data_IF_659098864932
#
_entry.id   IF_659098864932
#
_cell.length_a   1.000
_cell.length_b   1.000
_cell.length_c   1.000
_cell.angle_alpha   90.00
_cell.angle_beta   90.00
_cell.angle_gamma   90.00
#
_symmetry.space_group_name_H-M   'P 1'
#
loop_
_entity.id
_entity.type
_entity.pdbx_description
1 polymer ?
#
# COMPACT_ATOMS: atom_id res chain seq x y z
N UNK A 1 4.43 2.74 5.45
CA UNK A 1 3.28 3.48 4.94
C UNK A 1 3.12 2.14 4.09
N UNK A 2 1.63 2.02 4.34
CA UNK A 2 0.94 0.75 3.80
C UNK A 2 -0.07 1.48 2.34
N UNK A 3 0.82 1.03 0.93
CA UNK A 3 -0.18 1.30 -0.08
C UNK A 3 -1.13 0.65 -0.49
N UNK A 4 -2.60 1.23 -0.35
CA UNK A 4 -4.09 0.55 -0.27
C UNK A 4 -4.07 0.30 -1.97
N UNK A 5 -4.60 -0.64 -2.93
CA UNK A 5 -5.11 -0.16 -3.87
C UNK A 5 -6.65 -0.86 -3.98
N UNK A 6 -7.27 -1.61 -4.85
CA UNK A 6 -8.64 -1.28 -5.01
C UNK A 6 -8.77 -3.10 -4.57
N UNK A 7 -7.96 -4.01 -4.78
CA UNK A 7 -7.94 -5.57 -4.59
C UNK A 7 -7.88 -5.46 -2.81
N UNK A 8 -7.06 -4.75 -2.13
CA UNK A 8 -6.50 -4.64 -1.06
C UNK A 8 -8.11 -4.52 -0.06
N UNK A 9 -8.66 -3.43 -0.46
CA UNK A 9 -10.00 -2.39 0.18
C UNK A 9 -10.79 -3.20 -0.10
N UNK A 10 -11.01 -4.35 -1.05
CA UNK A 10 -11.73 -5.58 -1.25
C UNK A 10 -11.96 -6.76 -0.64
N UNK A 11 -10.39 -7.17 -0.56
CA UNK A 11 -9.85 -8.34 0.05
C UNK A 11 -10.30 -8.86 1.22
N UNK A 12 -9.17 -7.41 2.45
CA UNK A 12 -8.99 -7.31 3.62
C UNK A 12 -8.82 -5.95 4.18
N UNK A 13 -10.40 -5.49 3.81
CA UNK A 13 -9.69 -3.81 4.73
C UNK A 13 -10.00 -3.88 5.76
N UNK A 14 -10.28 -4.71 6.43
CA UNK A 14 -9.95 -5.12 8.14
C UNK A 14 -8.68 -5.23 8.69
N UNK A 15 -7.91 -6.29 8.14
CA UNK A 15 -6.74 -7.01 8.26
C UNK A 15 -5.90 -5.68 7.68
N UNK A 16 -5.83 -5.02 6.54
CA UNK A 16 -4.87 -4.19 6.35
C UNK A 16 -4.79 -2.85 7.19
N UNK A 17 -6.11 -2.58 7.93
CA UNK A 17 -6.33 -1.06 8.95
C UNK A 17 -5.80 -1.79 10.61
N UNK A 18 -6.01 -2.98 10.74
CA UNK A 18 -5.42 -3.36 11.88
C UNK A 18 -3.39 -3.72 12.08
N UNK A 19 -3.23 -4.06 10.63
CA UNK A 19 -1.47 -4.17 10.64
C UNK A 19 -1.52 -2.88 10.36
N UNK A 20 -1.64 -2.09 10.21
CA UNK A 20 -1.32 -0.14 10.09
C UNK A 20 -1.30 0.30 11.12
N UNK A 21 -2.33 -0.27 12.37
CA UNK A 21 -2.37 0.23 14.03
C UNK A 21 -1.52 -0.46 14.43
N UNK A 22 -1.47 -1.93 14.52
CA UNK A 22 -0.34 -2.50 15.45
C UNK A 22 1.44 -2.36 14.83
N UNK A 23 1.08 -1.78 13.84
CA UNK A 23 3.20 -1.67 13.09
C UNK A 23 3.37 0.24 13.44
N UNK A 24 2.22 0.81 13.84
CA UNK A 24 2.17 2.33 14.21
C UNK A 24 2.16 2.92 13.03
N UNK A 25 1.48 2.41 11.55
CA UNK A 25 2.08 3.31 9.69
C UNK A 25 0.78 3.58 9.52
N UNK A 26 1.03 4.55 8.16
CA UNK A 26 0.44 5.35 7.91
C UNK A 26 -0.57 4.62 6.96
N UNK A 27 -1.73 4.53 6.34
CA UNK A 27 -2.44 4.29 5.02
C UNK A 27 -2.15 5.43 4.11
N UNK A 28 -2.23 4.85 2.56
CA UNK A 28 -2.21 5.82 1.63
C UNK A 28 -3.03 5.16 0.58
N UNK A 29 -4.37 5.49 -0.13
CA UNK A 29 -4.64 4.77 -0.87
C UNK A 29 -4.23 5.54 -2.97
N UNK A 30 -3.90 4.47 -3.15
CA UNK A 30 -2.63 4.53 -4.52
C UNK A 30 -3.98 3.69 -5.54
N UNK A 31 -4.02 3.97 -6.45
CA UNK A 31 -5.08 3.60 -7.83
C UNK A 31 -4.17 4.11 -9.16
N UNK A 32 -4.39 3.09 -9.90
CA UNK A 32 -4.20 2.91 -11.30
C UNK A 32 -5.30 3.54 -12.13
N UNK A 33 -6.56 3.25 -11.60
CA UNK A 33 -7.54 4.23 -12.97
C UNK A 33 -7.96 5.03 -10.93
N UNK A 34 -7.88 5.97 -10.99
CA UNK A 34 -7.96 6.86 -9.70
C UNK A 34 -9.00 8.03 -10.21
N UNK A 35 -10.34 7.10 -9.95
CA UNK A 35 -11.83 7.79 -10.38
C UNK A 35 -12.41 8.37 -8.84
N UNK A 36 -13.01 9.46 -8.88
CA UNK A 36 -12.57 10.16 -7.71
C UNK A 36 -14.30 9.00 -6.95
N UNK A 37 -15.01 8.78 -7.53
CA UNK A 37 -15.90 7.78 -6.89
C UNK A 37 -15.22 6.32 -6.64
N UNK A 38 -14.20 5.44 -6.67
CA UNK A 38 -13.46 4.53 -6.62
C UNK A 38 -13.05 4.99 -5.44
N UNK A 39 -12.09 5.81 -5.27
CA UNK A 39 -11.33 6.82 -4.14
C UNK A 39 -12.20 6.58 -2.99
N UNK A 40 -13.55 7.25 -3.17
CA UNK A 40 -14.17 7.49 -2.37
C UNK A 40 -15.01 6.62 -1.43
N UNK A 41 -15.27 5.40 -2.35
CA UNK A 41 -15.58 3.96 -2.15
C UNK A 41 -14.35 3.35 -1.11
N UNK A 42 -13.55 3.29 -1.64
CA UNK A 42 -12.12 2.64 -0.70
C UNK A 42 -11.67 3.52 0.63
N UNK A 43 -12.00 4.64 0.43
CA UNK A 43 -12.20 5.71 1.60
C UNK A 43 -13.31 5.09 2.68
N UNK A 44 -14.22 5.18 2.51
CA UNK A 44 -15.52 4.94 3.02
C UNK A 44 -15.50 3.55 3.75
N UNK A 45 -14.66 2.13 2.62
CA UNK A 45 -14.64 0.87 3.16
C UNK A 45 -13.87 1.17 4.43
N UNK A 46 -12.70 1.36 4.17
CA UNK A 46 -11.31 1.45 5.21
C UNK A 46 -11.80 2.37 6.57
N UNK A 47 -12.62 3.37 6.05
CA UNK A 47 -13.19 4.15 7.74
C UNK A 47 -14.24 3.17 8.54
N UNK A 48 -15.50 2.51 7.39
CA UNK A 48 -15.82 1.33 8.31
C UNK A 48 -14.96 0.49 9.16
N UNK A 49 -14.00 0.24 8.75
CA UNK A 49 -13.12 -1.02 8.80
C UNK A 49 -12.04 -0.42 10.29
N UNK A 50 -12.42 1.07 10.94
CA UNK A 50 -11.99 1.85 11.43
C UNK A 50 -10.32 2.36 11.21
N UNK A 51 -10.37 2.89 10.15
CA UNK A 51 -8.93 3.55 9.61
C UNK A 51 -8.77 4.66 10.16
N UNK A 52 -8.16 5.50 10.97
CA UNK A 52 -7.81 6.56 11.16
C UNK A 52 -7.92 7.72 9.61
N UNK A 53 -6.17 8.38 9.96
CA UNK A 53 -5.88 9.58 8.64
C UNK A 53 -5.74 8.54 7.02
N UNK A 54 -6.64 8.85 6.47
CA UNK A 54 -5.95 8.11 5.19
C UNK A 54 -5.63 9.38 4.35
N UNK A 55 -4.26 8.77 3.98
CA UNK A 55 -3.43 9.93 2.64
C UNK A 55 -4.16 9.63 1.38
N UNK A 56 -3.24 10.74 0.44
CA UNK A 56 -3.94 10.80 -0.81
C UNK A 56 -5.61 11.20 -1.35
N UNK A 57 -5.94 11.76 -0.05
CA UNK A 57 -7.47 12.04 -0.06
C UNK A 57 -7.59 13.51 -0.59
N UNK A 58 -6.61 14.26 -0.12
CA UNK A 58 -6.40 15.79 -0.64
C UNK A 58 -5.36 16.36 -1.70
N UNK A 59 -6.03 16.71 -2.88
CA UNK A 59 -5.10 17.11 -3.57
C UNK A 59 -4.09 17.92 -3.53
N UNK A 60 -4.34 19.14 -2.84
CA UNK A 60 -3.37 20.14 -2.60
C UNK A 60 -2.26 19.61 -1.80
N UNK A 61 -1.94 18.21 -1.04
CA UNK A 61 -0.98 17.51 -0.85
C UNK A 61 -0.54 16.83 -1.29
N UNK A 62 -0.87 16.80 -2.85
CA UNK A 62 -0.42 15.40 -3.57
C UNK A 62 0.91 16.14 -4.53
N UNK A 63 2.06 15.18 -4.53
CA UNK A 63 3.22 15.12 -5.29
C UNK A 63 3.15 14.25 -6.32
N UNK A 64 4.26 14.52 -6.86
CA UNK A 64 4.48 12.94 -8.57
C UNK A 64 6.20 12.28 -7.95
N UNK A 65 5.75 10.82 -7.75
CA UNK A 65 6.90 10.04 -8.81
C UNK A 65 7.31 10.09 -9.29
N UNK A 66 8.82 10.38 -9.98
CA UNK A 66 9.30 10.42 -11.41
C UNK A 66 9.13 8.39 -12.08
N UNK A 67 9.05 9.08 -13.20
CA UNK A 67 9.62 7.14 -13.30
C UNK A 67 8.16 6.49 -13.40
N UNK A 68 6.63 7.08 -13.49
CA UNK A 68 5.86 6.41 -13.46
C UNK A 68 4.85 7.27 -14.52
N UNK A 69 4.24 6.54 -15.48
CA UNK A 69 3.40 7.62 -16.90
C UNK A 69 1.57 6.98 -15.78
N UNK A 70 1.30 5.91 -15.32
CA UNK A 70 0.09 6.08 -14.46
C UNK A 70 0.12 7.06 -13.48
N UNK A 71 -1.58 7.44 -13.16
CA UNK A 71 -2.23 7.99 -12.02
C UNK A 71 -1.34 7.25 -10.74
N UNK A 72 -1.02 6.45 -10.27
CA UNK A 72 0.02 6.17 -9.20
C UNK A 72 1.15 6.95 -9.03
N UNK A 73 1.44 7.67 -10.08
CA UNK A 73 2.93 8.26 -9.85
C UNK A 73 2.66 9.52 -8.72
N UNK A 74 1.53 9.72 -8.56
CA UNK A 74 0.84 10.57 -7.30
C UNK A 74 0.90 10.23 -6.31
N UNK A 75 1.21 10.82 -4.93
CA UNK A 75 1.17 10.34 -4.14
C UNK A 75 1.18 11.44 -2.99
N UNK A 76 0.72 11.01 -1.60
CA UNK A 76 0.56 11.97 -0.97
C UNK A 76 2.00 12.55 -0.26
N UNK A 77 2.75 14.08 -0.19
CA UNK A 77 3.51 14.24 0.46
C UNK A 77 3.51 13.92 1.89
N UNK A 78 3.36 13.90 3.16
CA UNK A 78 3.14 12.87 4.30
C UNK A 78 2.98 11.79 4.51
N UNK A 79 2.43 11.42 3.16
CA UNK A 79 2.17 9.60 2.52
C UNK A 79 3.63 8.83 2.18
N UNK A 80 3.33 8.27 1.01
CA UNK A 80 4.15 7.91 0.22
C UNK A 80 5.85 8.20 0.05
N UNK A 81 5.61 9.60 -0.43
CA UNK A 81 6.57 10.31 -0.89
C UNK A 81 7.60 10.38 0.58
N UNK A 82 7.44 10.63 1.68
CA UNK A 82 8.01 10.95 2.77
C UNK A 82 8.50 9.55 3.50
N UNK A 83 7.80 8.80 2.72
CA UNK A 83 8.17 7.38 3.54
C UNK A 83 9.55 6.28 3.19
N UNK A 84 10.20 5.91 3.96
CA UNK A 84 11.41 5.33 4.03
C UNK A 84 10.79 4.07 2.73
N UNK A 85 9.98 3.01 3.94
CA UNK A 85 9.43 1.95 3.52
C UNK A 85 8.10 1.90 3.15
N UNK A 86 7.82 1.59 2.43
CA UNK A 86 6.48 1.03 1.50
C UNK A 86 6.21 -0.50 1.32
N UNK A 87 4.98 -0.94 1.99
CA UNK A 87 4.46 -2.22 2.17
C UNK A 87 3.22 -2.14 0.58
N UNK A 88 3.49 -2.89 -0.31
CA UNK A 88 2.82 -2.51 -1.56
C UNK A 88 2.23 -3.82 -2.08
N UNK A 89 1.12 -4.55 -0.88
CA UNK A 89 0.44 -5.69 -1.37
C UNK A 89 -0.50 -5.80 -2.75
N UNK A 90 -0.51 -6.77 -3.62
CA UNK A 90 -0.96 -7.19 -4.70
C UNK A 90 -0.29 -6.13 -6.02
N UNK A 91 0.60 -5.66 -5.96
CA UNK A 91 1.22 -4.52 -7.21
C UNK A 91 1.51 -4.83 -8.21
N UNK A 92 2.37 -4.22 -9.28
CA UNK A 92 2.82 -4.62 -10.46
C UNK A 92 4.14 -4.39 -10.57
N UNK A 93 4.83 -5.04 -11.20
CA UNK A 93 6.48 -4.65 -10.91
C UNK A 93 6.82 -3.18 -11.62
N UNK A 94 6.01 -2.79 -11.78
CA UNK A 94 6.69 -1.37 -12.37
C UNK A 94 6.50 0.05 -11.62
N UNK A 95 5.21 -0.32 -10.68
CA UNK A 95 5.13 0.14 -9.26
C UNK A 95 6.29 0.05 -8.55
N UNK A 96 6.54 -1.20 -8.39
CA UNK A 96 7.76 -1.56 -7.36
C UNK A 96 8.96 -0.98 -7.99
N UNK A 97 9.64 -1.23 -9.00
CA UNK A 97 10.65 -0.55 -9.74
C UNK A 97 10.41 1.11 -9.22
N UNK A 98 9.90 1.51 -9.82
CA UNK A 98 9.67 3.08 -9.34
C UNK A 98 9.65 3.35 -7.90
N UNK A 99 9.40 2.76 -7.33
CA UNK A 99 9.31 2.94 -5.65
C UNK A 99 11.04 2.71 -4.90
N UNK A 100 11.39 1.51 -5.62
CA UNK A 100 12.84 1.44 -5.80
C UNK A 100 13.72 2.55 -6.19
N UNK A 101 13.59 2.94 -7.90
CA UNK A 101 14.33 4.34 -8.66
C UNK A 101 13.88 5.13 -7.24
N UNK A 102 12.76 5.67 -6.18
CA UNK A 102 12.87 6.92 -5.65
C UNK A 102 13.25 6.84 -4.29
N UNK A 103 14.05 5.40 -3.98
CA UNK A 103 15.11 5.61 -2.79
C UNK A 103 14.44 4.76 -1.78
N UNK A 104 12.75 4.25 -2.21
CA UNK A 104 12.11 3.59 -1.03
C UNK A 104 12.43 2.22 -0.56
N UNK A 105 12.70 1.72 0.33
CA UNK A 105 12.13 0.18 0.56
C UNK A 105 11.03 -0.17 0.31
N UNK A 106 10.75 -1.38 0.24
CA UNK A 106 9.21 -1.85 -0.64
C UNK A 106 9.44 -3.96 -0.21
N UNK A 107 8.07 -3.99 0.64
CA UNK A 107 7.72 -5.13 0.94
C UNK A 107 6.80 -5.02 0.08
N UNK A 108 6.49 -6.40 -0.47
CA UNK A 108 5.15 -7.12 -0.86
C UNK A 108 4.74 -8.36 -0.45
N UNK A 109 3.68 -8.31 -1.14
CA UNK A 109 3.04 -10.04 -0.85
C UNK A 109 2.46 -10.90 -2.34
N UNK A 110 3.19 -11.72 -2.54
CA UNK A 110 3.38 -12.22 -3.60
C UNK A 110 3.01 -13.50 -3.81
N UNK A 111 2.49 -14.32 -4.31
CA UNK A 111 2.20 -15.94 -4.86
C UNK A 111 3.01 -16.39 -5.23
N UNK A 112 3.91 -15.54 -6.32
CA UNK A 112 5.30 -15.98 -7.30
C UNK A 112 5.99 -15.39 -7.50
N UNK A 113 6.99 -15.88 -6.37
CA UNK A 113 7.80 -15.66 -6.51
C UNK A 113 8.98 -15.35 -7.41
N UNK A 114 8.95 -15.70 -8.21
CA UNK A 114 9.64 -15.40 -9.81
C UNK A 114 8.92 -13.93 -10.26
N UNK A 115 7.88 -13.05 -9.59
CA UNK A 115 7.51 -12.09 -10.37
C UNK A 115 7.91 -11.15 -10.30
N UNK A 116 8.05 -10.18 -11.31
CA UNK A 116 9.04 -9.18 -11.33
C UNK A 116 8.29 -8.17 -10.43
N UNK A 117 7.24 -7.97 -9.37
CA UNK A 117 7.37 -7.46 -8.48
C UNK A 117 7.63 -7.84 -7.16
N UNK A 118 8.00 -9.61 -6.95
CA UNK A 118 8.64 -10.44 -5.86
C UNK A 118 10.09 -9.90 -6.18
N UNK A 119 10.64 -10.04 -7.26
CA UNK A 119 11.93 -9.90 -7.77
C UNK A 119 12.21 -8.53 -7.31
N UNK A 120 12.08 -7.59 -8.06
CA UNK A 120 12.07 -6.20 -7.68
C UNK A 120 11.87 -5.43 -6.19
N UNK A 121 11.30 -5.81 -5.16
CA UNK A 121 11.28 -5.84 -3.80
C UNK A 121 12.32 -5.96 -3.31
N UNK A 122 12.40 -5.36 -1.64
CA UNK A 122 13.19 -5.50 -0.92
C UNK A 122 13.00 -6.78 -0.17
N UNK A 123 11.60 -7.27 0.06
CA UNK A 123 11.02 -8.04 1.22
C UNK A 123 9.84 -8.68 0.28
N UNK A 124 10.25 -9.68 -0.11
CA UNK A 124 8.77 -10.51 -0.68
C UNK A 124 8.30 -11.54 0.37
N UNK A 125 6.90 -11.50 0.92
CA UNK A 125 6.07 -12.41 1.31
C UNK A 125 5.68 -13.45 0.34
N UNK A 126 6.00 -14.62 0.56
CA UNK A 126 5.38 -15.48 -0.28
C UNK A 126 4.29 -16.21 0.14
N UNK A 127 2.85 -15.45 -0.01
CA UNK A 127 2.01 -16.55 0.69
C UNK A 127 0.38 -15.25 0.30
N UNK A 128 -0.31 -16.09 0.52
CA UNK A 128 -1.63 -15.44 0.15
C UNK A 128 -1.91 -14.06 1.29
N UNK A 129 -1.75 -13.21 0.66
CA UNK A 129 -2.04 -11.85 1.05
C UNK A 129 -2.95 -11.72 2.69
N UNK A 130 -4.00 -11.97 2.55
CA UNK A 130 -4.93 -12.11 3.44
C UNK A 130 -4.71 -12.92 5.21
N UNK A 131 -4.36 -14.29 4.37
CA UNK A 131 -3.51 -14.85 5.66
C UNK A 131 -2.11 -14.35 6.11
N UNK A 132 -1.08 -13.73 5.06
CA UNK A 132 0.08 -13.32 5.86
C UNK A 132 0.22 -12.32 6.53
N UNK A 133 -1.10 -11.09 5.74
CA UNK A 133 -1.45 -10.22 6.81
C UNK A 133 -2.04 -10.47 8.47
N UNK A 134 -2.62 -11.47 8.29
CA UNK A 134 -3.30 -11.73 9.81
C UNK A 134 -1.92 -12.29 10.65
N UNK A 135 -1.06 -13.41 10.42
CA UNK A 135 0.50 -13.58 11.00
C UNK A 135 1.23 -12.57 11.24
N UNK A 136 1.59 -11.75 10.33
CA UNK A 136 2.65 -10.00 10.69
C UNK A 136 1.37 -9.54 12.08
N UNK A 137 0.29 -9.46 11.98
CA UNK A 137 -0.28 -8.68 13.15
C UNK A 137 -0.37 -9.64 14.48
N UNK A 138 -0.17 -10.67 14.27
CA UNK A 138 0.18 -11.36 15.64
C UNK A 138 1.56 -11.82 16.28
N UNK A 139 2.23 -11.82 15.21
CA UNK A 139 3.65 -11.30 15.25
C UNK A 139 4.38 -10.30 15.82
N UNK A 140 3.76 -8.67 15.44
CA UNK A 140 4.49 -7.48 16.13
C UNK A 140 2.96 -7.95 17.48
N UNK A 141 2.26 -7.98 17.67
CA UNK A 141 1.56 -8.31 19.06
C UNK A 141 1.76 -8.94 20.04
N UNK A 142 2.46 -9.60 20.13
CA UNK A 142 3.69 -10.66 21.05
C UNK A 142 5.02 -10.09 21.21
N UNK A 143 5.04 -9.28 20.41
CA UNK A 143 6.31 -8.84 20.44
C UNK A 143 6.17 -7.21 20.98
#
# INVERSE_FOLDING_TARGET
VISVNGNIAGLCPKEIVQLARAAGTKIEVNLFYATEARRQNIYKTLKKNGAGKIYSMDKKNSTKLSGLDSTRRIVDKDGIYSADVVVVPLEDGDRTMALKKAGKKVITFDLNPMSRTAETADITIVDNVVRAIVLLIKIRICN
#
